data_IF_347385306141
#
_entry.id   IF_347385306141
#
_cell.length_a   1.000
_cell.length_b   1.000
_cell.length_c   1.000
_cell.angle_alpha   90.00
_cell.angle_beta   90.00
_cell.angle_gamma   90.00
#
_symmetry.space_group_name_H-M   'P 1'
#
loop_
_entity.id
_entity.type
_entity.pdbx_description
1 polymer ?
#
# COMPACT_ATOMS: atom_id res chain seq x y z
N UNK A 1 17.58 10.39 -9.99
CA UNK A 1 16.99 10.61 -9.09
C UNK A 1 16.31 9.28 -8.67
N UNK A 2 15.81 8.73 -9.47
CA UNK A 2 14.50 7.75 -9.04
C UNK A 2 16.01 6.46 -9.05
N UNK A 3 16.89 6.11 -9.70
CA UNK A 3 17.70 4.94 -9.35
C UNK A 3 18.31 5.15 -8.27
N UNK A 4 18.81 6.02 -7.76
CA UNK A 4 18.94 6.28 -6.25
C UNK A 4 18.21 5.95 -5.03
N UNK A 5 17.03 6.52 -5.33
CA UNK A 5 15.85 6.11 -4.31
C UNK A 5 15.20 4.29 -4.08
N UNK A 6 15.77 3.61 -5.67
CA UNK A 6 15.38 2.50 -5.42
C UNK A 6 17.21 1.47 -4.60
N UNK A 7 18.14 2.40 -5.19
CA UNK A 7 19.62 1.29 -4.54
C UNK A 7 19.19 1.62 -2.69
N UNK A 8 18.53 2.95 -2.84
CA UNK A 8 18.07 2.86 -1.04
C UNK A 8 17.66 2.12 -0.40
N UNK A 9 16.53 2.09 -0.95
CA UNK A 9 14.90 1.08 -0.51
C UNK A 9 15.68 -0.40 -0.78
N UNK A 10 16.22 -0.61 -1.64
CA UNK A 10 17.12 -2.34 -1.88
C UNK A 10 18.31 -2.49 -0.66
N UNK A 11 18.96 -1.46 -0.36
CA UNK A 11 19.97 -1.79 0.98
C UNK A 11 19.13 -1.37 2.33
N UNK A 12 18.04 -1.22 2.60
CA UNK A 12 17.11 -0.07 3.58
C UNK A 12 15.71 -0.26 3.48
N UNK A 13 14.98 -1.63 3.27
CA UNK A 13 13.28 -1.57 2.95
C UNK A 13 12.43 -0.67 3.25
N UNK A 14 12.37 0.31 3.47
CA UNK A 14 11.22 1.29 3.99
C UNK A 14 10.46 2.27 3.14
N UNK A 15 10.70 2.04 1.52
CA UNK A 15 9.96 2.77 0.97
C UNK A 15 8.18 1.92 0.43
N UNK A 16 7.53 2.35 0.34
CA UNK A 16 6.34 2.11 -0.14
C UNK A 16 6.21 2.79 -1.53
N UNK A 17 6.11 2.13 -2.79
CA UNK A 17 6.12 2.86 -3.52
C UNK A 17 4.41 2.86 -4.36
N UNK A 18 3.83 4.09 -4.79
CA UNK A 18 3.22 4.37 -5.44
C UNK A 18 2.21 4.57 -6.49
N UNK A 19 1.95 4.15 -7.42
CA UNK A 19 1.56 4.62 -8.83
C UNK A 19 0.09 4.69 -9.12
N UNK A 20 0.11 6.00 -9.59
CA UNK A 20 -1.32 6.40 -9.39
C UNK A 20 -1.34 7.91 -10.68
N UNK A 21 -2.38 8.09 -11.12
CA UNK A 21 -2.80 9.33 -12.13
C UNK A 21 -3.84 9.92 -11.50
N UNK A 22 -3.77 9.68 -10.35
CA UNK A 22 -3.88 11.03 -9.03
C UNK A 22 -3.23 12.07 -8.94
N UNK A 23 -3.77 13.39 -8.97
CA UNK A 23 -2.46 14.38 -8.87
C UNK A 23 -2.35 14.18 -6.95
N UNK A 24 -1.01 13.81 -6.83
CA UNK A 24 -0.46 14.12 -5.07
C UNK A 24 -1.43 14.64 -4.23
N UNK A 25 -2.07 15.88 -4.38
CA UNK A 25 -2.81 16.36 -3.54
C UNK A 25 -4.15 15.21 -3.17
N UNK A 26 -4.96 15.07 -4.31
CA UNK A 26 -5.48 13.66 -4.33
C UNK A 26 -5.31 12.56 -3.27
N UNK A 27 -4.03 11.75 -3.45
CA UNK A 27 -3.29 10.77 -3.23
C UNK A 27 -2.99 11.05 -1.64
N UNK A 28 -2.53 12.50 -1.20
CA UNK A 28 -2.54 12.80 0.12
C UNK A 28 -4.10 13.02 0.89
N UNK A 29 -5.01 13.27 0.27
CA UNK A 29 -5.92 13.47 1.29
C UNK A 29 -6.43 12.36 1.26
N UNK A 30 -6.72 11.05 0.32
CA UNK A 30 -6.96 9.55 0.07
C UNK A 30 -6.79 9.19 1.37
N UNK A 31 -5.23 9.01 1.13
CA UNK A 31 -4.28 8.42 2.45
C UNK A 31 -4.34 9.23 3.73
N UNK A 32 -4.91 10.25 3.83
CA UNK A 32 -4.87 11.16 4.93
C UNK A 32 -6.28 10.90 5.97
N UNK A 33 -7.14 10.42 4.76
CA UNK A 33 -8.78 9.43 5.75
C UNK A 33 -8.29 8.45 5.83
N UNK A 34 -7.36 7.60 5.46
CA UNK A 34 -6.97 6.19 5.88
C UNK A 34 -6.11 6.01 7.77
N UNK A 35 -5.30 7.16 7.50
CA UNK A 35 -4.47 7.33 8.71
C UNK A 35 -4.85 6.75 10.00
N UNK A 36 -6.36 6.89 10.40
CA UNK A 36 -6.58 7.26 11.74
C UNK A 36 -8.00 5.61 10.92
N UNK A 37 -7.95 5.01 11.66
CA UNK A 37 -9.17 3.80 12.07
C UNK A 37 -9.22 3.58 13.18
N UNK A 38 -11.12 2.80 13.25
CA UNK A 38 -11.25 2.50 14.76
C UNK A 38 -11.67 1.02 14.36
N UNK A 39 -10.89 -0.04 15.58
CA UNK A 39 -11.08 -1.00 15.97
C UNK A 39 -12.51 -1.25 16.32
N UNK A 40 -12.93 -2.79 16.52
CA UNK A 40 -14.19 -2.92 16.69
C UNK A 40 -14.26 -2.55 18.11
N UNK A 41 -13.94 -2.72 18.79
CA UNK A 41 -13.84 -2.31 19.87
C UNK A 41 -14.29 -0.56 20.55
N UNK A 42 -13.92 0.11 19.45
CA UNK A 42 -14.27 1.92 19.02
C UNK A 42 -12.92 2.76 19.66
N UNK A 43 -11.47 2.06 19.75
CA UNK A 43 -10.77 2.40 19.76
C UNK A 43 -9.88 2.78 18.49
N UNK A 44 -9.62 4.09 18.82
CA UNK A 44 -8.39 4.45 17.37
C UNK A 44 -7.45 4.32 17.94
N UNK A 45 -7.06 3.40 15.80
CA UNK A 45 -5.58 3.49 15.94
C UNK A 45 -5.13 3.43 14.74
N UNK A 46 -3.70 3.61 14.43
CA UNK A 46 -2.96 4.44 13.80
C UNK A 46 -2.91 3.14 12.26
N UNK A 47 -3.24 3.18 11.06
CA UNK A 47 -3.26 2.46 10.10
C UNK A 47 -1.73 2.89 9.45
N UNK A 48 -0.61 2.32 9.63
CA UNK A 48 0.91 3.09 8.86
C UNK A 48 0.70 1.94 7.47
N UNK A 49 -0.18 2.29 6.58
CA UNK A 49 -0.19 2.22 5.38
C UNK A 49 1.60 1.76 4.65
N UNK A 50 1.74 2.80 4.96
CA UNK A 50 3.57 3.65 4.85
C UNK A 50 4.74 2.41 4.78
N UNK A 51 3.88 1.77 5.77
CA UNK A 51 5.41 1.09 5.94
C UNK A 51 5.22 -0.04 5.62
N UNK A 52 6.13 -0.67 4.74
CA UNK A 52 6.36 -2.00 3.69
C UNK A 52 5.96 -3.60 4.37
N UNK A 53 6.97 -2.94 5.83
CA UNK A 53 6.26 -4.38 7.02
C UNK A 53 4.60 -4.58 7.01
N UNK A 54 3.83 -3.14 7.31
CA UNK A 54 2.83 -3.41 7.78
C UNK A 54 2.04 -3.48 6.18
N UNK A 55 2.55 -3.38 5.09
CA UNK A 55 1.60 -2.95 3.96
C UNK A 55 1.23 -4.85 3.62
N UNK A 56 3.10 -5.14 4.03
CA UNK A 56 2.76 -6.92 3.70
C UNK A 56 1.38 -7.75 4.13
N UNK A 57 1.37 -7.35 5.72
CA UNK A 57 0.55 -7.83 6.75
C UNK A 57 -1.63 -7.71 5.98
N UNK A 58 -1.17 -6.34 5.47
CA UNK A 58 -2.55 -6.01 5.17
C UNK A 58 -3.56 -6.16 4.11
N UNK A 59 -2.95 -7.12 3.50
CA UNK A 59 -3.85 -8.31 2.35
C UNK A 59 -4.47 -9.26 3.45
N UNK A 60 -3.73 -9.87 4.53
CA UNK A 60 -4.22 -10.99 5.31
C UNK A 60 -5.45 -10.23 6.55
N UNK A 61 -5.40 -9.35 6.73
CA UNK A 61 -6.48 -8.47 7.78
C UNK A 61 -7.26 -7.79 7.22
N UNK A 62 -7.47 -7.29 5.78
CA UNK A 62 -8.36 -6.82 5.15
C UNK A 62 -9.21 -7.41 4.54
N UNK A 63 -10.35 -6.90 4.05
CA UNK A 63 -11.65 -7.90 3.57
C UNK A 63 -11.20 -6.94 1.88
N UNK A 64 -11.69 -7.37 1.22
CA UNK A 64 -12.12 -7.80 -0.44
C UNK A 64 -12.22 -5.69 -0.43
N UNK A 65 -13.27 -5.33 -0.27
CA UNK A 65 -14.24 -4.24 0.09
C UNK A 65 -13.23 -3.13 0.47
N UNK A 66 -12.18 -3.11 2.00
CA UNK A 66 -11.25 -2.22 2.70
C UNK A 66 -10.19 -2.78 1.69
N UNK A 67 -9.78 -3.49 1.37
CA UNK A 67 -8.52 -3.48 -0.21
C UNK A 67 -9.07 -2.30 -1.36
N UNK A 68 -10.11 -2.42 -1.43
CA UNK A 68 -10.60 -2.13 -3.03
C UNK A 68 -10.72 -0.17 -2.62
N UNK A 69 -11.48 -0.04 -1.33
CA UNK A 69 -10.95 1.71 -1.08
C UNK A 69 -9.46 2.03 -0.91
N UNK A 70 -8.70 1.02 -0.13
CA UNK A 70 -7.12 1.65 0.31
C UNK A 70 -6.58 1.46 -1.55
N UNK A 71 -7.11 0.75 -2.41
CA UNK A 71 -6.45 1.18 -3.95
C UNK A 71 -6.78 1.67 -5.16
N UNK A 72 -8.43 2.54 -4.38
CA UNK A 72 -9.03 3.07 -5.62
C UNK A 72 -8.46 4.60 -6.07
N UNK A 73 -7.39 4.99 -5.57
CA UNK A 73 -7.18 5.93 -6.63
C UNK A 73 -5.65 5.19 -7.06
N UNK A 74 -5.15 4.19 -7.08
CA UNK A 74 -3.67 3.40 -7.02
C UNK A 74 -3.83 2.04 -8.35
N UNK A 75 -3.02 2.92 -9.24
CA UNK A 75 -3.22 1.73 -10.54
C UNK A 75 -2.24 0.45 -10.03
N UNK A 76 -1.29 0.77 -9.17
CA UNK A 76 0.10 -0.14 -8.51
C UNK A 76 0.17 0.43 -7.66
N UNK A 77 1.06 -0.27 -6.30
CA UNK A 77 1.83 -0.42 -4.95
C UNK A 77 2.63 -1.43 -4.91
N UNK A 78 3.70 -1.36 -4.73
CA UNK A 78 4.97 -2.14 -4.36
C UNK A 78 5.82 -1.43 -3.33
N UNK A 79 6.28 -2.81 -3.21
CA UNK A 79 7.17 -2.99 -1.70
C UNK A 79 8.31 -3.84 -2.02
N UNK A 80 9.66 -3.29 -1.93
CA UNK A 80 10.81 -4.48 -2.03
C UNK A 80 11.16 -5.06 -0.93
N UNK A 81 11.38 -6.94 -1.64
CA UNK A 81 11.05 -7.86 -0.91
C UNK A 81 12.68 -8.36 -1.00
N UNK A 82 13.33 -8.41 -0.05
CA UNK A 82 14.78 -8.56 0.02
C UNK A 82 15.22 -10.29 -0.40
N UNK A 83 14.36 -11.04 0.25
CA UNK A 83 14.31 -12.64 0.16
C UNK A 83 14.04 -12.81 -1.27
N UNK A 84 13.19 -12.25 -1.77
CA UNK A 84 12.74 -12.64 -3.38
C UNK A 84 13.83 -11.83 -4.58
N UNK A 85 14.17 -10.94 -4.03
CA UNK A 85 15.38 -10.16 -4.72
C UNK A 85 14.56 -9.21 -5.98
N UNK A 86 13.15 -8.99 -5.29
CA UNK A 86 12.01 -8.36 -6.54
C UNK A 86 11.31 -7.41 -5.51
N UNK A 87 10.48 -6.86 -6.46
CA UNK A 87 9.66 -5.99 -5.91
C UNK A 87 7.62 -6.98 -5.98
N UNK A 88 7.42 -6.85 -4.70
CA UNK A 88 6.08 -7.41 -4.50
C UNK A 88 5.05 -6.06 -5.42
N UNK A 89 4.45 -6.74 -5.91
CA UNK A 89 3.74 -5.93 -7.12
C UNK A 89 2.00 -6.52 -6.37
N UNK A 90 1.18 -4.81 -6.34
CA UNK A 90 -0.36 -4.93 -5.89
C UNK A 90 -0.68 -4.02 -6.89
N UNK A 91 -1.64 -4.81 -8.15
CA UNK A 91 -2.25 -4.73 -8.94
C UNK A 91 -3.33 -4.45 -9.03
N UNK A 92 -4.11 -3.05 -8.94
CA UNK A 92 -5.79 -2.93 -8.52
C UNK A 92 -6.14 -3.72 -9.77
N UNK A 93 -6.16 -3.95 -10.48
CA UNK A 93 -6.74 -5.42 -11.82
C UNK A 93 -6.75 -7.05 -10.82
N UNK A 94 -5.70 -7.01 -10.49
CA UNK A 94 -5.30 -8.54 -10.38
C UNK A 94 -6.23 -9.15 -9.80
N UNK A 95 -7.11 -8.52 -8.56
CA UNK A 95 -8.30 -9.07 -7.54
C UNK A 95 -9.91 -9.40 -8.24
N UNK A 96 -10.10 -9.30 -9.71
CA UNK A 96 -11.14 -9.08 -9.87
C UNK A 96 -11.29 -10.67 -10.61
N UNK A 97 -10.28 -11.25 -10.93
CA UNK A 97 -10.35 -12.39 -11.01
C UNK A 97 -10.77 -13.82 -9.55
N UNK A 98 -10.29 -13.14 -8.42
CA UNK A 98 -10.50 -14.18 -7.47
C UNK A 98 -12.19 -14.35 -6.85
N UNK A 99 -13.06 -14.06 -7.24
CA UNK A 99 -14.62 -13.93 -7.42
C UNK A 99 -15.53 -14.31 -8.64
N UNK A 100 -14.57 -14.39 -9.56
CA UNK A 100 -15.17 -14.92 -10.57
C UNK A 100 -15.56 -16.58 -10.94
#
# INVERSE_FOLDING_TARGET
FLGWLRDWDRRSPMASWLWSRASFENLAKHFAGLLFTRMPDGRRALLRYYSPEVRRALEQVMTARQWTQVMAPLERWQVWQPLQGGYLVYDRETERTADA
#
